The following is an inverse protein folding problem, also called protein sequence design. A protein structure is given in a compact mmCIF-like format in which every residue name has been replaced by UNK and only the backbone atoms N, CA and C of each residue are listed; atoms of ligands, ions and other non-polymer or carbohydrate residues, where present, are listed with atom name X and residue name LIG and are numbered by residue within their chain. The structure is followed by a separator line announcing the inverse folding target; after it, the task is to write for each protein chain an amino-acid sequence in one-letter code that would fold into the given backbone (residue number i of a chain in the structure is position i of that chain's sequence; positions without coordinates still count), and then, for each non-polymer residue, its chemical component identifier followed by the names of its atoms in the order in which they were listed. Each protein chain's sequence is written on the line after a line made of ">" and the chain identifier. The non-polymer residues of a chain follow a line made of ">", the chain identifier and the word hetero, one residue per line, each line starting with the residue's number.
data_IF_704072211954
#
_entry.id   IF_704072211954
#
_cell.length_a   1.000
_cell.length_b   1.000
_cell.length_c   1.000
_cell.angle_alpha   90.00
_cell.angle_beta   90.00
_cell.angle_gamma   90.00
#
_symmetry.space_group_name_H-M   'P 1'
#
loop_
_entity.id
_entity.type
_entity.pdbx_description
1 polymer ?
#
# COMPACT_ATOMS: atom_id res chain seq x y z
N UNK A 1 -0.89 10.84 1.54
CA UNK A 1 -2.29 11.26 1.53
C UNK A 1 -2.41 12.47 1.18
N UNK A 2 -3.12 13.07 0.16
CA UNK A 2 -3.19 14.46 0.11
C UNK A 2 -4.86 14.65 0.30
N UNK A 3 -5.32 15.32 1.22
CA UNK A 3 -6.40 16.67 1.17
C UNK A 3 -6.44 17.79 0.99
N UNK A 4 -7.53 17.95 0.55
CA UNK A 4 -7.72 19.34 -0.22
C UNK A 4 -8.84 20.21 1.02
N UNK A 5 -8.39 21.38 1.30
CA UNK A 5 -9.40 22.19 2.16
C UNK A 5 -10.26 23.10 1.16
N UNK A 6 -11.66 23.05 1.14
CA UNK A 6 -12.15 23.54 0.24
C UNK A 6 -12.61 23.21 -1.02
N UNK A 7 -13.08 23.68 -2.08
CA UNK A 7 -13.91 22.73 -2.89
C UNK A 7 -13.70 24.27 -4.25
N UNK A 8 -12.25 23.29 -5.57
CA UNK A 8 -11.34 24.29 -6.08
C UNK A 8 -12.58 24.72 -6.80
N UNK A 9 -12.41 26.56 -7.39
CA UNK A 9 -13.40 27.03 -8.40
C UNK A 9 -13.28 26.50 -9.66
N UNK A 10 -12.39 26.13 -10.30
CA UNK A 10 -11.74 25.44 -11.53
C UNK A 10 -11.27 24.08 -11.60
N UNK A 11 -11.17 23.41 -12.42
CA UNK A 11 -9.79 21.98 -12.78
C UNK A 11 -8.83 22.59 -13.08
N UNK A 12 -8.08 23.84 -13.40
CA UNK A 12 -7.16 24.50 -13.37
C UNK A 12 -6.33 24.66 -12.19
N UNK A 13 -7.41 25.47 -11.18
CA UNK A 13 -6.72 25.44 -9.66
C UNK A 13 -6.38 24.30 -9.15
N UNK A 14 -7.47 23.10 -9.28
CA UNK A 14 -7.15 22.10 -8.80
C UNK A 14 -6.08 21.49 -9.19
N UNK A 15 -5.20 21.19 -10.21
CA UNK A 15 -4.23 21.29 -10.72
C UNK A 15 -3.07 21.27 -9.90
N UNK A 16 -3.21 23.21 -10.11
CA UNK A 16 -2.39 23.81 -9.20
C UNK A 16 -2.01 23.82 -7.79
N UNK A 17 -3.13 23.45 -6.74
CA UNK A 17 -3.34 23.08 -5.82
C UNK A 17 -2.63 21.56 -5.73
N UNK A 18 -3.49 20.44 -6.32
CA UNK A 18 -2.70 19.23 -6.11
C UNK A 18 -1.51 19.46 -6.26
N UNK A 19 -0.82 20.06 -7.58
CA UNK A 19 1.06 20.37 -7.23
C UNK A 19 1.86 20.65 -6.71
N UNK A 20 1.55 21.94 -5.84
CA UNK A 20 1.92 22.10 -4.72
C UNK A 20 2.14 21.85 -3.44
N UNK A 21 0.74 20.82 -3.34
CA UNK A 21 0.55 19.64 -2.19
C UNK A 21 1.62 18.53 -2.38
N UNK A 22 1.78 18.12 -3.72
CA UNK A 22 2.83 16.93 -4.22
C UNK A 22 4.02 17.58 -3.95
N UNK A 23 4.64 18.38 -4.33
CA UNK A 23 6.10 18.87 -4.29
C UNK A 23 6.41 18.76 -2.82
N UNK A 24 5.07 19.49 -1.92
CA UNK A 24 5.44 20.08 -0.35
C UNK A 24 5.52 18.45 0.19
N UNK A 25 4.83 17.54 -0.18
CA UNK A 25 4.33 16.20 0.76
C UNK A 25 5.50 15.46 0.53
N UNK A 26 6.19 15.25 -1.38
CA UNK A 26 7.27 14.60 -1.42
C UNK A 26 8.99 15.56 -1.44
N UNK A 27 9.18 16.98 -1.39
CA UNK A 27 9.90 17.50 -0.79
C UNK A 27 11.05 17.50 -1.75
N UNK A 28 10.09 17.48 -3.59
CA UNK A 28 11.30 17.50 -4.53
C UNK A 28 9.94 18.46 -5.51
N UNK A 29 10.65 19.16 -6.83
CA UNK A 29 10.18 19.70 -7.66
C UNK A 29 8.83 18.80 -8.78
N UNK A 30 8.13 18.74 -9.18
CA UNK A 30 6.75 18.01 -10.14
C UNK A 30 8.12 17.68 -10.91
N UNK A 31 8.67 18.35 -11.67
CA UNK A 31 9.60 18.34 -12.56
C UNK A 31 10.90 17.27 -12.83
N UNK A 32 10.54 16.94 -11.11
CA UNK A 32 12.05 15.61 -11.10
C UNK A 32 11.21 14.40 -10.32
N UNK A 33 9.47 14.26 -10.69
CA UNK A 33 9.12 13.15 -10.76
C UNK A 33 8.40 12.25 -11.34
N UNK A 34 8.40 11.13 -11.41
CA UNK A 34 7.16 11.09 -11.94
C UNK A 34 5.84 10.27 -10.77
N UNK A 35 4.37 10.71 -10.89
CA UNK A 35 3.74 10.84 -9.76
C UNK A 35 2.20 10.00 -10.48
N UNK A 36 2.12 9.25 -9.35
CA UNK A 36 0.48 8.84 -10.09
C UNK A 36 -0.64 9.18 -8.95
N UNK A 37 -1.77 9.40 -9.51
CA UNK A 37 -2.76 9.79 -8.03
C UNK A 37 -3.65 9.33 -8.28
N UNK A 38 -4.81 8.61 -7.42
CA UNK A 38 -6.02 8.01 -7.58
C UNK A 38 -6.85 9.03 -6.18
N UNK A 39 -8.32 9.16 -6.74
CA UNK A 39 -9.24 10.09 -6.05
C UNK A 39 -9.81 9.06 -4.72
N UNK A 40 -9.56 8.63 -3.42
CA UNK A 40 -10.22 7.99 -2.85
C UNK A 40 -11.63 8.99 -2.42
N UNK A 41 -12.82 8.07 -1.89
CA UNK A 41 -13.65 8.49 -1.36
C UNK A 41 -14.07 9.59 0.06
N UNK A 42 -14.73 10.90 -0.01
CA UNK A 42 -14.68 11.73 0.93
C UNK A 42 -14.97 11.10 2.13
N UNK A 43 -14.15 11.70 2.94
CA UNK A 43 -14.25 11.25 4.75
C UNK A 43 -15.53 11.89 5.27
N UNK A 44 -15.89 11.61 6.56
CA UNK A 44 -17.34 11.94 7.01
C UNK A 44 -17.03 13.72 6.75
N UNK A 45 -16.31 14.52 6.58
CA UNK A 45 -16.20 15.73 6.44
C UNK A 45 -16.46 16.49 5.08
N UNK A 46 -16.44 15.65 4.25
CA UNK A 46 -16.77 15.60 2.80
C UNK A 46 -15.61 16.20 2.23
N UNK A 47 -14.02 16.36 2.91
CA UNK A 47 -13.22 16.17 1.88
C UNK A 47 -12.81 15.44 0.50
N UNK A 48 -12.22 16.38 -0.54
CA UNK A 48 -11.66 15.53 -1.46
C UNK A 48 -10.43 15.17 -1.19
N UNK A 49 -9.99 13.68 -1.16
CA UNK A 49 -8.71 13.36 -0.89
C UNK A 49 -7.54 12.36 -2.07
N UNK A 50 -6.80 12.22 -2.41
CA UNK A 50 -6.49 11.65 -3.23
C UNK A 50 -5.13 11.04 -2.32
N UNK A 51 -4.79 9.02 -3.62
CA UNK A 51 -3.75 8.55 -2.60
C UNK A 51 -2.67 9.28 -3.84
N UNK A 52 -1.61 9.50 -3.71
CA UNK A 52 -0.61 10.00 -4.55
C UNK A 52 0.50 9.41 -4.58
N UNK A 53 1.39 8.58 -5.24
CA UNK A 53 2.08 7.86 -5.32
C UNK A 53 3.35 8.37 -6.17
N UNK A 54 4.58 9.03 -5.46
CA UNK A 54 5.98 9.55 -6.65
C UNK A 54 7.39 9.28 -6.62
N UNK A 55 7.82 8.74 -7.46
CA UNK A 55 9.37 8.38 -7.44
C UNK A 55 9.98 9.67 -8.10
N UNK A 56 11.45 9.58 -7.61
CA UNK A 56 12.04 10.29 -8.05
C UNK A 56 12.64 9.75 -9.43
N UNK A 57 12.40 10.67 -10.83
CA UNK A 57 12.97 10.39 -12.37
C UNK A 57 14.74 9.62 -12.08
N UNK A 58 15.10 10.21 -11.05
CA UNK A 58 16.72 9.20 -11.15
C UNK A 58 16.90 7.88 -10.59
N UNK A 59 15.67 7.88 -9.55
CA UNK A 59 15.44 6.32 -9.25
C UNK A 59 15.00 5.37 -10.25
N UNK A 60 13.51 6.14 -10.79
CA UNK A 60 13.43 5.20 -12.20
C UNK A 60 14.25 4.62 -12.96
N UNK A 61 15.30 5.58 -13.30
CA UNK A 61 16.14 5.47 -14.43
C UNK A 61 17.26 4.48 -13.86
N UNK A 62 17.63 4.54 -12.98
CA UNK A 62 18.13 3.12 -12.76
C UNK A 62 17.80 2.13 -11.85
N UNK A 63 16.64 1.61 -11.87
CA UNK A 63 15.32 0.60 -12.21
C UNK A 63 15.10 0.22 -13.92
N UNK A 64 14.77 1.01 -14.44
CA UNK A 64 15.06 0.61 -16.17
C UNK A 64 16.42 0.58 -16.99
N UNK A 65 17.80 1.15 -16.08
CA UNK A 65 19.12 0.67 -16.62
C UNK A 65 19.62 -0.72 -16.80
N UNK A 66 18.33 -1.55 -15.64
CA UNK A 66 19.08 -2.53 -15.36
C UNK A 66 17.86 -3.34 -16.27
N UNK A 67 17.11 -3.12 -16.65
CA UNK A 67 15.88 -3.92 -17.65
C UNK A 67 16.64 -3.67 -18.73
N UNK A 68 17.00 -2.50 -19.41
CA UNK A 68 17.58 -2.08 -20.42
C UNK A 68 18.93 -3.11 -20.79
N UNK A 69 19.77 -3.44 -19.93
CA UNK A 69 21.04 -4.08 -19.82
C UNK A 69 20.83 -6.07 -20.50
N UNK A 70 19.40 -6.09 -19.63
CA UNK A 70 18.62 -7.07 -20.01
C UNK A 70 18.22 -7.25 -20.98
N UNK A 71 18.26 -6.02 -22.07
CA UNK A 71 17.25 -6.18 -23.69
C UNK A 71 16.02 -6.26 -23.25
N UNK A 72 15.52 -5.74 -22.07
CA UNK A 72 13.93 -5.89 -21.57
C UNK A 72 13.60 -4.08 -21.57
N UNK A 73 12.53 -3.68 -21.74
CA UNK A 73 11.77 -2.46 -21.60
C UNK A 73 10.68 -2.47 -20.65
N UNK A 74 11.15 -2.13 -19.23
CA UNK A 74 10.04 -1.80 -17.97
C UNK A 74 8.96 -0.97 -18.83
N UNK A 75 7.76 -1.89 -19.00
CA UNK A 75 6.69 -1.06 -18.96
C UNK A 75 5.90 -0.72 -17.59
N UNK A 76 6.14 -0.99 -16.69
CA UNK A 76 5.26 -0.76 -15.38
C UNK A 76 6.39 -0.90 -14.31
N UNK A 77 6.37 0.26 -13.54
CA UNK A 77 7.10 -0.06 -12.14
C UNK A 77 6.26 0.59 -11.30
N UNK A 78 5.97 -0.50 -9.82
CA UNK A 78 5.49 0.49 -8.64
C UNK A 78 6.09 -0.13 -7.48
N UNK A 79 5.42 1.00 -6.49
CA UNK A 79 5.88 0.00 -5.01
C UNK A 79 5.14 -1.23 -4.82
N UNK A 80 6.08 -1.84 -3.75
CA UNK A 80 6.33 -3.40 -4.10
C UNK A 80 4.75 -3.51 -3.19
N UNK A 81 4.08 -2.63 -2.30
CA UNK A 81 2.92 -2.92 -1.56
C UNK A 81 1.70 -2.70 -2.55
N UNK A 82 1.87 -2.12 -3.60
CA UNK A 82 1.02 -2.28 -4.69
C UNK A 82 0.52 -3.33 -5.37
N UNK A 83 1.78 -4.31 -5.60
CA UNK A 83 1.81 -5.68 -6.16
C UNK A 83 0.74 -6.41 -5.19
N UNK A 84 1.30 -6.27 -3.48
CA UNK A 84 0.51 -7.26 -2.52
C UNK A 84 -0.16 -6.96 -2.45
N UNK A 85 -0.48 -5.64 -1.95
CA UNK A 85 -2.40 -5.31 -1.95
C UNK A 85 -3.43 -5.71 -3.32
N UNK A 86 -3.05 -6.13 -4.09
CA UNK A 86 -3.90 -7.00 -5.65
C UNK A 86 -4.49 -8.22 -4.37
N UNK A 87 -3.87 -8.45 -3.82
CA UNK A 87 -4.83 -9.94 -3.26
C UNK A 87 -5.29 -9.58 -2.31
N UNK A 88 -5.91 -8.36 -2.19
CA UNK A 88 -6.88 -7.78 -1.07
C UNK A 88 -8.11 -7.47 -1.51
N UNK A 89 -7.71 -7.03 -2.65
CA UNK A 89 -8.72 -6.33 -4.25
C UNK A 89 -9.50 -7.08 -4.77
N UNK A 90 -9.34 -8.45 -4.91
CA UNK A 90 -9.51 -9.68 -5.80
C UNK A 90 -10.00 -10.65 -5.12
N UNK A 91 -11.52 -10.65 -4.95
CA UNK A 91 -12.00 -12.06 -4.48
C UNK A 91 -12.54 -12.12 -2.99
N UNK A 92 -12.52 -10.73 -2.18
CA UNK A 92 -13.35 -11.13 -0.89
C UNK A 92 -13.80 -9.98 -0.71
N UNK A 93 -15.21 -9.74 0.29
CA UNK A 93 -15.82 -8.51 0.83
C UNK A 93 -15.14 -8.70 2.28
N UNK A 94 -15.42 -7.41 2.40
CA UNK A 94 -15.04 -6.55 4.01
C UNK A 94 -13.45 -6.13 3.45
N UNK A 95 -13.44 -5.76 5.34
CA UNK A 95 -12.01 -4.71 5.12
C UNK A 95 -10.96 -5.54 5.25
N UNK A 96 -9.62 -4.71 4.76
CA UNK A 96 -8.08 -5.92 4.72
C UNK A 96 -6.73 -4.72 5.16
N UNK A 97 -6.35 -5.41 5.86
CA UNK A 97 -5.06 -4.85 5.82
C UNK A 97 -3.83 -5.65 5.76
N UNK A 98 -3.18 -4.63 4.90
CA UNK A 98 -1.73 -5.66 4.48
C UNK A 98 -0.87 -4.72 5.46
N UNK A 99 0.28 -5.95 5.59
CA UNK A 99 1.36 -5.50 6.54
C UNK A 99 2.52 -5.93 5.61
N UNK A 100 3.45 -5.02 4.95
CA UNK A 100 4.38 -5.31 3.80
C UNK A 100 5.75 -5.21 4.82
N UNK A 101 6.43 -6.24 5.77
CA UNK A 101 7.41 -6.24 5.93
C UNK A 101 8.77 -5.57 5.04
N UNK A 102 10.23 -4.29 5.96
CA UNK A 102 10.84 -4.42 5.05
C UNK A 102 11.99 -4.23 5.57
N UNK A 103 13.35 -4.47 5.73
CA UNK A 103 14.46 -3.94 6.81
C UNK A 103 14.37 -3.02 7.91
N UNK A 104 13.97 -2.02 7.03
CA UNK A 104 13.77 -0.95 8.22
C UNK A 104 12.38 -0.71 8.73
N UNK A 105 11.38 -1.71 8.77
CA UNK A 105 10.29 -1.61 9.56
C UNK A 105 8.65 -2.05 8.59
N UNK A 106 8.13 -1.15 8.38
CA UNK A 106 7.18 -1.90 7.55
C UNK A 106 6.11 -0.61 7.09
N UNK A 107 5.10 -1.46 5.80
CA UNK A 107 4.26 -0.99 5.37
C UNK A 107 2.84 -1.59 5.51
N UNK A 108 2.31 -0.18 5.94
CA UNK A 108 0.38 -0.83 6.48
C UNK A 108 -0.36 -0.16 5.43
N UNK A 109 -1.02 -0.78 4.90
CA UNK A 109 -2.25 -0.56 3.95
C UNK A 109 -3.73 -0.95 4.42
N UNK A 110 -4.41 -0.16 4.81
CA UNK A 110 -5.88 -0.23 5.15
C UNK A 110 -6.94 -0.46 3.68
N UNK A 111 -7.01 -1.60 3.35
CA UNK A 111 -8.25 -1.26 2.13
C UNK A 111 -9.89 -1.39 2.78
N UNK A 112 -10.54 -0.93 2.00
CA UNK A 112 -12.18 -0.94 1.98
C UNK A 112 -12.37 -1.12 0.81
N UNK A 113 -13.50 -2.42 0.71
CA UNK A 113 -14.11 -2.51 -0.69
C UNK A 113 -13.40 -2.93 -2.29
N UNK A 114 -12.16 -3.10 -1.79
CA UNK A 114 -10.79 -3.22 -2.99
C UNK A 114 -10.15 -1.96 -2.76
N UNK A 115 -9.96 -0.93 -2.52
CA UNK A 115 -9.61 0.48 -2.30
C UNK A 115 -8.38 0.56 -1.20
N UNK A 116 -7.72 1.15 -1.20
CA UNK A 116 -6.79 1.49 -0.25
C UNK A 116 -7.57 3.03 0.66
N UNK A 117 -7.84 2.53 1.47
CA UNK A 117 -8.14 3.42 2.31
C UNK A 117 -7.00 4.91 3.18
N UNK A 118 -5.85 4.19 3.61
CA UNK A 118 -4.75 4.50 4.13
C UNK A 118 -3.51 3.73 3.82
N UNK A 119 -2.65 4.69 3.75
CA UNK A 119 -1.34 3.89 3.72
C UNK A 119 -0.42 4.45 5.08
N UNK A 120 0.83 3.62 5.57
CA UNK A 120 1.39 4.35 6.58
C UNK A 120 2.84 3.30 6.24
N UNK A 121 3.53 4.27 6.11
CA UNK A 121 5.04 3.38 6.12
C UNK A 121 5.83 3.94 7.77
N UNK A 122 6.20 3.10 8.05
CA UNK A 122 6.52 3.08 9.91
C UNK A 122 7.93 2.07 9.49
N UNK A 123 8.91 3.43 10.18
CA UNK A 123 10.51 2.88 10.29
C UNK A 123 11.00 2.98 11.58
N UNK A 124 11.16 1.31 12.16
CA UNK A 124 11.27 1.00 13.51
C UNK A 124 12.25 -0.12 13.68
N UNK A 125 12.89 -0.02 14.68
CA UNK A 125 13.99 -1.22 14.60
C UNK A 125 13.30 -2.40 15.05
N UNK A 126 14.00 -3.73 14.86
CA UNK A 126 13.20 -4.77 15.36
C UNK A 126 12.45 -5.09 16.75
N UNK A 127 12.98 -4.52 17.58
CA UNK A 127 12.62 -4.19 18.81
C UNK A 127 11.58 -3.46 19.12
N UNK A 128 11.24 -2.37 18.07
CA UNK A 128 10.35 -1.68 18.69
C UNK A 128 8.97 -1.81 17.50
N UNK A 129 9.33 -3.22 16.56
CA UNK A 129 7.88 -3.38 15.67
C UNK A 129 6.76 -3.59 16.64
N UNK A 130 6.74 -4.25 17.55
CA UNK A 130 5.58 -4.70 18.16
C UNK A 130 4.78 -4.12 18.29
N UNK A 131 5.56 -2.25 19.00
CA UNK A 131 4.69 -1.57 19.50
C UNK A 131 4.15 -0.46 18.68
N UNK A 132 4.65 -0.79 17.45
CA UNK A 132 4.54 0.84 16.22
C UNK A 132 3.51 -0.17 15.73
N UNK A 133 3.37 -2.18 15.47
CA UNK A 133 2.01 -2.74 15.29
C UNK A 133 0.79 -2.49 15.92
N UNK A 134 1.36 -2.30 17.58
CA UNK A 134 0.00 -1.93 18.09
C UNK A 134 -0.87 -1.02 17.54
N UNK A 135 0.27 -0.09 17.73
CA UNK A 135 -0.01 1.67 17.59
C UNK A 135 -0.57 2.06 16.41
N UNK A 136 -0.09 1.34 15.13
CA UNK A 136 -0.82 1.58 13.70
C UNK A 136 -2.48 0.43 13.72
N UNK A 137 -2.90 -0.74 14.30
CA UNK A 137 -3.67 -1.31 14.59
C UNK A 137 -4.90 -0.32 15.34
N UNK A 138 -4.16 0.02 16.05
CA UNK A 138 -5.36 1.46 17.34
C UNK A 138 -5.74 2.19 16.53
N UNK A 139 -4.80 3.03 15.58
CA UNK A 139 -4.86 4.14 14.72
C UNK A 139 -6.05 3.51 13.86
N UNK A 140 -6.01 2.10 13.06
CA UNK A 140 -7.04 2.01 12.65
C UNK A 140 -8.12 1.43 13.19
N UNK A 141 -8.34 0.74 14.24
CA UNK A 141 -9.70 0.65 14.89
C UNK A 141 -10.31 1.80 15.03
N UNK A 142 -9.89 2.85 15.40
CA UNK A 142 -10.26 4.56 15.91
C UNK A 142 -11.05 4.84 14.77
N UNK A 143 -10.14 5.03 13.84
CA UNK A 143 -10.56 5.49 11.85
C UNK A 143 -12.01 4.10 11.28
N UNK A 144 -11.80 2.97 11.73
CA UNK A 144 -13.04 2.55 11.30
C UNK A 144 -14.74 2.43 11.69
N UNK A 145 -14.57 3.48 12.65
CA UNK A 145 -15.94 3.77 13.61
C UNK A 145 -16.54 4.52 13.11
N UNK A 146 -17.47 3.40 12.44
CA UNK A 146 -19.45 3.61 12.09
C UNK A 146 -19.89 2.99 12.89
N UNK A 147 -20.79 3.41 13.62
CA UNK A 147 -21.74 2.30 14.58
C UNK A 147 -21.40 0.49 14.60
N UNK A 148 -21.15 0.20 15.42
CA UNK A 148 -20.82 -0.90 15.37
C UNK A 148 -19.52 -1.99 14.05
N UNK A 149 -18.98 -2.46 14.69
CA UNK A 149 -18.37 -3.75 13.53
C UNK A 149 -18.03 -3.62 12.53
N UNK A 150 -16.99 -2.17 12.13
CA UNK A 150 -16.50 -2.39 11.27
C UNK A 150 -14.63 -3.28 11.73
N UNK A 151 -14.67 -4.48 11.84
CA UNK A 151 -13.75 -5.09 12.05
C UNK A 151 -12.40 -5.18 10.86
N UNK A 152 -11.71 -4.96 11.08
CA UNK A 152 -10.74 -5.75 9.96
C UNK A 152 -10.74 -6.89 9.98
N UNK A 153 -11.04 -7.16 8.55
CA UNK A 153 -12.14 -8.38 8.80
C UNK A 153 -10.81 -9.59 7.96
N UNK A 154 -9.86 -9.35 7.50
CA UNK A 154 -8.74 -9.90 6.68
C UNK A 154 -7.43 -9.22 6.82
N UNK A 155 -6.37 -9.77 7.33
CA UNK A 155 -5.19 -9.44 7.65
C UNK A 155 -4.57 -10.26 6.35
N UNK A 156 -3.42 -9.57 5.81
CA UNK A 156 -2.02 -9.80 5.04
C UNK A 156 -0.67 -9.94 5.30
N UNK A 157 -0.01 -10.26 5.82
CA UNK A 157 1.23 -10.16 5.98
C UNK A 157 2.19 -10.73 5.58
N UNK A 158 3.51 -9.81 4.51
CA UNK A 158 3.73 -10.27 3.67
C UNK A 158 5.72 -10.17 4.28
N UNK A 159 6.68 -10.87 3.83
CA UNK A 159 7.78 -10.34 4.35
C UNK A 159 8.14 -11.20 5.58
N UNK A 160 9.61 -11.66 5.98
CA UNK A 160 9.81 -12.22 7.11
C UNK A 160 10.21 -11.78 8.55
N UNK A 161 10.47 -10.21 8.47
CA UNK A 161 10.76 -9.15 9.31
C UNK A 161 9.48 -8.94 10.10
N UNK A 162 8.50 -9.63 10.52
CA UNK A 162 7.17 -9.58 11.18
C UNK A 162 6.82 -10.84 11.63
N UNK A 163 6.90 -11.22 13.08
CA UNK A 163 6.45 -12.52 13.62
C UNK A 163 4.87 -12.52 13.39
N UNK A 164 4.37 -13.28 12.39
CA UNK A 164 3.09 -13.58 12.21
C UNK A 164 2.38 -13.97 13.03
N UNK A 165 3.03 -14.78 14.16
CA UNK A 165 1.95 -15.34 15.30
C UNK A 165 2.15 -14.49 16.25
N UNK A 166 2.79 -13.14 16.51
CA UNK A 166 2.18 -11.96 17.83
C UNK A 166 1.13 -10.85 17.03
N UNK A 167 0.97 -10.92 15.77
CA UNK A 167 -0.19 -9.92 15.46
C UNK A 167 -1.11 -10.89 15.45
N UNK A 168 -1.55 -12.12 15.84
CA UNK A 168 -2.80 -12.72 15.98
C UNK A 168 -3.31 -12.47 17.17
N UNK A 169 -2.87 -11.16 18.39
CA UNK A 169 -3.39 -11.27 19.52
C UNK A 169 -4.68 -10.13 18.93
N UNK A 170 -4.60 -10.06 18.16
CA UNK A 170 -6.72 -8.92 17.83
C UNK A 170 -7.74 -9.49 17.03
N UNK A 171 -7.84 -10.77 17.50
CA UNK A 171 -8.59 -12.04 16.70
C UNK A 171 -8.82 -11.70 14.57
N UNK A 172 -7.36 -11.13 14.59
CA UNK A 172 -7.59 -11.35 12.77
C UNK A 172 -6.54 -12.27 12.66
N UNK A 173 -6.96 -13.21 11.57
CA UNK A 173 -6.26 -14.46 10.87
C UNK A 173 -5.24 -13.75 9.48
N UNK A 174 -4.07 -13.98 9.68
CA UNK A 174 -3.24 -13.96 8.83
C UNK A 174 -3.45 -14.78 7.48
N UNK A 175 -3.58 -14.22 6.64
CA UNK A 175 -4.44 -14.78 5.12
C UNK A 175 -2.75 -15.86 5.12
N UNK A 176 -2.87 -16.97 4.28
CA UNK A 176 -1.94 -17.59 3.20
C UNK A 176 -2.04 -18.01 2.41
N UNK A 177 -1.22 -18.03 1.40
CA UNK A 177 -1.30 -18.13 -0.25
C UNK A 177 -2.13 -18.85 -0.78
N UNK A 178 -3.14 -19.64 -0.26
CA UNK A 178 -4.33 -20.19 -0.33
C UNK A 178 -5.55 -19.31 -0.65
N UNK A 179 -5.45 -18.87 0.85
CA UNK A 179 -6.40 -18.09 1.44
C UNK A 179 -7.15 -17.01 -0.07
N UNK A 180 -5.46 -16.22 -0.67
CA UNK A 180 -5.65 -15.54 -1.69
C UNK A 180 -6.04 -16.10 -2.89
N UNK A 181 -6.10 -17.00 -3.53
CA UNK A 181 -5.79 -18.23 -4.25
C UNK A 181 -4.72 -18.33 -5.53
N UNK A 182 -4.10 -18.26 -4.29
CA UNK A 182 -2.23 -18.41 -5.42
C UNK A 182 -2.06 -20.08 -4.69
N UNK A 183 -2.06 -20.71 -5.89
CA UNK A 183 -1.03 -22.02 -5.73
C UNK A 183 0.17 -22.44 -6.30
N UNK A 184 1.11 -22.07 -5.18
CA UNK A 184 2.31 -22.57 -5.09
C UNK A 184 2.86 -23.80 -5.21
N UNK A 185 3.29 -24.50 -6.25
CA UNK A 185 3.70 -25.64 -6.33
C UNK A 185 4.78 -26.46 -5.44
N UNK A 186 4.58 -27.21 -4.56
CA UNK A 186 5.04 -28.06 -3.63
C UNK A 186 6.60 -28.18 -3.64
N UNK A 187 6.98 -27.81 -5.17
CA UNK A 187 8.49 -28.97 -6.06
C UNK A 187 9.29 -27.46 -6.16
N UNK A 188 8.54 -26.62 -5.66
CA UNK A 188 9.19 -25.17 -6.05
C UNK A 188 9.45 -24.80 -4.63
N UNK A 189 11.02 -24.52 -4.35
CA UNK A 189 11.18 -24.06 -3.02
C UNK A 189 10.95 -22.52 -3.20
N UNK A 190 9.82 -21.77 -3.47
CA UNK A 190 9.66 -20.49 -3.47
C UNK A 190 7.91 -20.23 -2.26
N UNK A 191 9.19 -18.77 -1.64
CA UNK A 191 7.84 -18.55 -0.49
C UNK A 191 7.23 -17.31 -1.06
N UNK A 192 5.43 -17.53 -0.40
CA UNK A 192 4.45 -16.49 -0.49
C UNK A 192 5.31 -15.06 -0.21
N UNK A 193 6.13 -15.19 0.96
CA UNK A 193 6.71 -13.85 1.41
C UNK A 193 7.66 -13.03 -0.08
N UNK A 194 8.58 -14.36 -0.38
CA UNK A 194 9.12 -13.61 -1.53
C UNK A 194 8.38 -12.89 -2.95
N UNK A 195 7.36 -13.57 -3.40
CA UNK A 195 6.43 -14.02 -4.62
C UNK A 195 5.42 -13.14 -4.56
N UNK A 196 5.03 -12.64 -3.36
CA UNK A 196 3.00 -12.11 -3.45
C UNK A 196 3.75 -10.74 -4.42
N UNK A 197 4.37 -9.63 -4.04
CA UNK A 197 4.53 -8.41 -4.88
C UNK A 197 4.81 -8.70 -6.27
N UNK A 198 5.86 -9.79 -6.99
CA UNK A 198 5.76 -10.18 -8.43
C UNK A 198 4.37 -10.87 -8.99
N UNK A 199 4.13 -11.72 -8.19
CA UNK A 199 2.79 -12.61 -8.65
C UNK A 199 1.50 -11.71 -8.41
N UNK A 200 1.33 -10.77 -7.54
CA UNK A 200 0.14 -9.69 -7.68
C UNK A 200 0.74 -8.32 -8.53
N UNK A 201 1.79 -8.41 -8.98
CA UNK A 201 1.65 -7.95 -10.20
C UNK A 201 1.51 -8.17 -11.39
N UNK A 202 1.65 -9.32 -11.80
CA UNK A 202 0.88 -10.42 -12.85
C UNK A 202 -0.10 -10.10 -13.07
N UNK A 203 -0.91 -9.61 -12.02
CA UNK A 203 -2.49 -9.71 -11.97
C UNK A 203 -3.17 -8.32 -12.25
N UNK A 204 -1.87 -7.69 -11.90
CA UNK A 204 -2.55 -6.41 -12.82
C UNK A 204 -2.50 -6.15 -14.23
N UNK A 205 -1.64 -7.16 -14.97
CA UNK A 205 -2.01 -7.63 -16.46
C UNK A 205 -3.03 -8.01 -17.27
N UNK A 206 -3.92 -8.88 -16.24
CA UNK A 206 -5.36 -9.56 -16.75
C UNK A 206 -6.32 -8.60 -16.48
#
# INVERSE_FOLDING_TARGET
>A
MLALEGTPGSRRELEEVLEWKIERTFGAPLSEMRVNREQLPANDQNQVRYLATAVRLSVLEEYESVFRALGWQAGLVLPRHAGEEQWLRHGSQGDGLLLTAHDEGFTAVLMRGGRALTLRSVFCEPAESDDELHRVLLFYRQRSGGNGESMVDRLLIVGDNLDKQRVVGVHLRPMAAADVGLAIPASGNLDFDAIAAPAGLARLAW
#
